data_IF_886094624312
#
_entry.id   IF_886094624312
#
_cell.length_a   1.000
_cell.length_b   1.000
_cell.length_c   1.000
_cell.angle_alpha   90.00
_cell.angle_beta   90.00
_cell.angle_gamma   90.00
#
_symmetry.space_group_name_H-M   'P 1'
#
loop_
_entity.id
_entity.type
_entity.pdbx_description
1 polymer ?
#
# COMPACT_ATOMS: atom_id res chain seq x y z
N UNK A 1 -11.08 9.22 35.07
CA UNK A 1 -11.61 8.51 34.75
C UNK A 1 -12.24 7.75 35.45
N UNK A 2 -13.68 8.30 36.34
CA UNK A 2 -14.17 7.50 37.40
C UNK A 2 -14.77 6.19 37.60
N UNK A 3 -14.03 5.29 38.50
CA UNK A 3 -13.79 3.99 38.14
C UNK A 3 -15.19 3.21 38.32
N UNK A 4 -16.40 4.10 38.97
CA UNK A 4 -17.24 3.21 39.76
C UNK A 4 -18.43 3.04 38.94
N UNK A 5 -18.89 3.02 37.91
CA UNK A 5 -19.72 2.60 36.66
C UNK A 5 -19.19 1.54 35.70
N UNK A 6 -18.11 0.70 35.30
CA UNK A 6 -18.48 -0.50 34.47
C UNK A 6 -18.94 -1.31 35.25
N UNK A 7 -20.35 -2.03 35.05
CA UNK A 7 -20.53 -3.39 35.34
C UNK A 7 -21.02 -4.40 34.29
N UNK A 8 -20.74 -5.48 34.34
CA UNK A 8 -20.79 -6.30 33.45
C UNK A 8 -22.37 -6.34 33.11
N UNK A 9 -23.01 -6.68 32.19
CA UNK A 9 -24.10 -6.96 32.16
C UNK A 9 -24.98 -8.47 32.67
N UNK A 10 -23.81 -9.11 33.06
CA UNK A 10 -24.19 -10.43 34.08
C UNK A 10 -23.63 -10.23 35.26
N UNK A 11 -22.77 -9.01 35.77
CA UNK A 11 -22.65 -9.05 37.12
C UNK A 11 -21.37 -9.51 37.34
N UNK A 12 -20.78 -10.10 36.57
CA UNK A 12 -19.25 -10.50 36.32
C UNK A 12 -18.25 -9.31 36.82
N UNK A 13 -17.17 -9.31 38.03
CA UNK A 13 -15.98 -8.51 37.81
C UNK A 13 -15.21 -8.90 37.23
N UNK A 14 -14.62 -8.16 36.54
CA UNK A 14 -13.09 -8.37 35.45
C UNK A 14 -11.47 -8.46 36.63
N UNK A 15 -11.99 -9.75 37.06
CA UNK A 15 -10.65 -10.06 38.27
C UNK A 15 -9.46 -9.78 38.12
N UNK A 16 -8.86 -9.69 36.17
CA UNK A 16 -7.69 -9.69 36.04
C UNK A 16 -7.34 -8.15 34.91
N UNK A 17 -6.41 -7.71 34.85
CA UNK A 17 -6.56 -6.52 34.14
C UNK A 17 -5.78 -7.69 32.37
N UNK A 18 -6.81 -7.58 31.48
CA UNK A 18 -6.82 -8.07 30.20
C UNK A 18 -5.60 -7.08 29.36
N UNK A 19 -4.29 -7.35 29.10
CA UNK A 19 -3.02 -6.68 28.71
C UNK A 19 -3.53 -7.61 26.70
N UNK A 20 -3.57 -6.25 25.59
CA UNK A 20 -3.54 -7.41 24.41
C UNK A 20 -2.23 -6.23 23.78
N UNK A 21 -1.35 -6.96 23.35
CA UNK A 21 -0.26 -7.04 22.51
C UNK A 21 -0.41 -7.36 21.73
N UNK A 22 -0.08 -6.51 20.27
CA UNK A 22 -0.51 -7.36 18.97
C UNK A 22 0.66 -6.58 17.97
N UNK A 23 1.29 -7.11 17.19
CA UNK A 23 2.04 -6.82 16.32
C UNK A 23 2.22 -6.77 14.57
N UNK A 24 1.77 -6.08 13.94
CA UNK A 24 1.75 -5.79 12.43
C UNK A 24 2.83 -6.18 11.93
N UNK A 25 3.12 -7.19 10.82
CA UNK A 25 4.58 -7.25 10.09
C UNK A 25 4.42 -6.17 9.46
N UNK A 26 5.32 -6.19 8.69
CA UNK A 26 5.55 -4.89 7.69
C UNK A 26 5.24 -6.03 6.16
N UNK A 27 4.29 -5.44 5.17
CA UNK A 27 4.34 -5.73 4.44
C UNK A 27 5.24 -6.11 3.38
N UNK A 28 5.71 -7.04 2.89
CA UNK A 28 6.42 -7.42 1.65
C UNK A 28 5.95 -7.09 0.23
N UNK A 29 7.09 -6.55 -0.73
CA UNK A 29 6.54 -6.45 -2.57
C UNK A 29 7.06 -7.55 -2.85
N UNK A 30 6.30 -8.36 -3.48
CA UNK A 30 5.87 -9.34 -4.07
C UNK A 30 6.46 -9.11 -5.43
N UNK A 31 5.74 -8.38 -6.19
CA UNK A 31 6.03 -8.00 -7.64
C UNK A 31 6.29 -6.51 -7.67
N UNK A 32 6.68 -6.34 -8.72
CA UNK A 32 6.89 -4.63 -8.97
C UNK A 32 6.66 -4.53 -10.59
N UNK A 33 5.83 -4.31 -11.29
CA UNK A 33 5.73 -3.47 -12.57
C UNK A 33 5.40 -2.34 -12.43
N UNK A 34 6.17 -1.48 -13.82
CA UNK A 34 6.85 -2.36 -15.02
C UNK A 34 7.98 -2.43 -14.16
N UNK A 35 8.92 -3.05 -15.22
CA UNK A 35 10.41 -3.74 -14.67
C UNK A 35 11.15 -3.81 -15.90
N UNK A 36 12.45 -2.45 -15.81
CA UNK A 36 12.80 -2.40 -17.25
C UNK A 36 12.51 -1.28 -17.66
N UNK A 37 12.73 -0.87 -19.28
CA UNK A 37 12.31 0.39 -20.25
C UNK A 37 10.56 -0.02 -20.58
N UNK A 38 10.45 1.41 -20.47
CA UNK A 38 9.22 1.70 -20.60
C UNK A 38 8.90 2.69 -21.91
N UNK A 39 8.31 2.42 -23.33
CA UNK A 39 7.29 3.57 -24.27
C UNK A 39 7.01 4.67 -23.72
N UNK A 40 6.50 4.89 -22.59
CA UNK A 40 5.26 5.89 -22.34
C UNK A 40 6.31 6.85 -21.34
N UNK A 41 5.41 7.92 -21.71
CA UNK A 41 5.93 8.78 -20.49
C UNK A 41 4.71 8.91 -18.92
N UNK A 42 3.50 8.32 -19.24
CA UNK A 42 2.88 7.94 -18.14
C UNK A 42 2.57 6.38 -17.91
N UNK A 43 3.80 5.53 -17.32
CA UNK A 43 3.62 4.22 -17.40
C UNK A 43 2.25 4.22 -15.78
N UNK A 44 2.02 3.08 -15.89
CA UNK A 44 1.03 2.43 -14.47
C UNK A 44 1.87 1.54 -13.74
N UNK A 45 2.17 2.11 -12.91
CA UNK A 45 3.14 0.99 -12.15
C UNK A 45 1.73 0.85 -11.07
N UNK A 46 2.49 -0.92 -10.69
CA UNK A 46 2.10 -1.84 -9.70
C UNK A 46 2.97 -2.61 -9.32
N UNK A 47 2.12 -2.63 -7.66
CA UNK A 47 2.97 -3.32 -6.62
C UNK A 47 2.02 -4.42 -6.22
N UNK A 48 2.20 -5.66 -5.91
CA UNK A 48 1.64 -6.90 -5.56
C UNK A 48 2.10 -7.15 -4.21
N UNK A 49 1.31 -7.31 -2.89
CA UNK A 49 2.06 -7.45 -1.66
C UNK A 49 1.67 -8.84 -1.11
N UNK A 50 2.46 -9.36 -0.19
CA UNK A 50 2.34 -10.73 0.67
C UNK A 50 1.11 -10.71 1.36
N UNK A 51 0.40 -9.45 2.06
CA UNK A 51 -1.11 -9.37 3.21
C UNK A 51 -1.37 -7.98 2.45
N UNK A 52 -2.51 -7.62 3.02
CA UNK A 52 -3.32 -6.60 2.90
C UNK A 52 -2.85 -5.12 3.17
N UNK A 53 -3.42 -3.92 2.54
CA UNK A 53 -2.44 -2.49 2.20
C UNK A 53 -3.72 -1.45 2.65
N UNK A 54 -2.96 -0.34 3.39
CA UNK A 54 -4.26 0.59 2.77
C UNK A 54 -3.60 1.46 1.64
N UNK A 55 -4.53 0.80 1.01
CA UNK A 55 -4.49 1.00 -0.65
C UNK A 55 -4.09 2.94 -0.60
N UNK A 56 -5.52 4.11 0.33
CA UNK A 56 -5.20 5.19 0.35
C UNK A 56 -4.34 6.36 0.96
N UNK A 57 -3.33 5.27 1.59
CA UNK A 57 -1.87 5.99 2.24
C UNK A 57 -0.83 5.22 1.56
N UNK A 58 -0.84 4.23 0.64
CA UNK A 58 0.57 3.74 0.75
C UNK A 58 1.25 4.74 -0.45
N UNK A 59 0.78 5.92 -1.11
CA UNK A 59 1.33 6.58 -2.06
C UNK A 59 2.26 7.45 -1.54
N UNK A 60 1.58 7.91 -0.23
CA UNK A 60 2.59 8.63 0.88
C UNK A 60 3.94 8.19 1.07
N UNK A 61 3.77 6.68 1.24
CA UNK A 61 4.92 6.11 1.52
C UNK A 61 5.75 6.01 0.11
N UNK A 62 5.50 6.19 -1.21
CA UNK A 62 6.32 6.31 -1.96
C UNK A 62 7.07 6.97 -2.16
N UNK A 63 8.28 6.96 -2.33
CA UNK A 63 9.54 7.71 -3.02
C UNK A 63 10.15 7.45 -4.31
N UNK A 64 9.85 8.44 -5.43
CA UNK A 64 10.32 7.92 -6.62
C UNK A 64 11.08 9.11 -7.22
N UNK A 65 12.56 8.53 -7.60
CA UNK A 65 13.69 9.31 -7.92
C UNK A 65 13.98 9.27 -9.10
N UNK A 66 14.13 10.10 -9.74
CA UNK A 66 14.79 10.14 -11.31
C UNK A 66 16.68 9.70 -11.40
N UNK A 67 17.20 9.36 -12.29
CA UNK A 67 18.71 9.26 -12.08
C UNK A 67 19.46 10.51 -12.02
N UNK A 68 18.73 11.88 -12.59
CA UNK A 68 19.16 13.05 -12.20
C UNK A 68 18.43 13.99 -10.87
N UNK A 69 18.60 13.48 -10.18
CA UNK A 69 18.07 13.39 -8.50
C UNK A 69 17.14 14.01 -8.46
N UNK A 70 15.92 14.10 -9.17
CA UNK A 70 14.96 15.10 -9.13
C UNK A 70 13.86 13.68 -8.39
N UNK A 71 13.31 14.20 -7.39
CA UNK A 71 11.92 13.47 -6.71
C UNK A 71 10.91 13.91 -6.90
N UNK A 72 9.70 13.11 -7.29
CA UNK A 72 8.69 12.98 -7.52
C UNK A 72 7.71 13.07 -6.59
N UNK A 73 6.74 13.92 -6.26
CA UNK A 73 6.45 14.33 -4.92
C UNK A 73 4.67 13.37 -5.07
N UNK A 74 4.77 12.52 -3.41
CA UNK A 74 3.67 11.67 -3.14
C UNK A 74 2.10 12.56 -4.22
N UNK A 75 2.16 13.50 -4.58
CA UNK A 75 1.25 14.62 -4.12
C UNK A 75 1.09 14.51 -6.51
N UNK A 76 1.95 14.40 -6.87
CA UNK A 76 2.31 13.90 -8.17
C UNK A 76 1.95 12.67 -8.63
N UNK A 77 1.39 11.15 -7.90
CA UNK A 77 1.21 10.16 -7.99
C UNK A 77 -0.30 9.94 -7.90
N UNK A 78 -1.01 9.85 -8.85
CA UNK A 78 -2.20 9.12 -8.92
C UNK A 78 -2.66 7.29 -8.58
N UNK A 79 -3.54 6.99 -7.76
CA UNK A 79 -4.19 6.18 -7.89
C UNK A 79 -4.96 5.72 -9.09
N UNK A 80 -4.71 4.48 -9.53
CA UNK A 80 -5.24 3.96 -10.91
C UNK A 80 -7.01 3.29 -10.28
N UNK A 81 -7.55 3.12 -10.90
CA UNK A 81 -8.87 1.92 -10.52
C UNK A 81 -9.22 1.28 -11.09
N UNK A 82 -9.69 0.58 -10.32
CA UNK A 82 -9.44 -1.01 -10.19
C UNK A 82 -9.65 -1.85 -12.12
N UNK A 83 -10.97 -1.39 -12.87
CA UNK A 83 -11.08 -1.53 -13.48
C UNK A 83 -10.22 -1.82 -14.97
N UNK A 84 -9.25 -0.32 -14.62
CA UNK A 84 -8.22 0.11 -15.74
C UNK A 84 -6.73 -0.95 -14.98
N UNK A 85 -6.51 -1.39 -13.71
CA UNK A 85 -5.60 -2.04 -12.79
C UNK A 85 -6.04 -3.43 -13.72
N UNK A 86 -6.91 -4.21 -13.93
CA UNK A 86 -7.57 -5.40 -14.11
C UNK A 86 -7.01 -5.59 -15.86
N UNK A 87 -7.28 -4.45 -16.37
CA UNK A 87 -7.27 -4.37 -17.84
C UNK A 87 -5.32 -4.51 -18.08
N UNK A 88 -4.67 -3.99 -17.60
CA UNK A 88 -3.22 -4.20 -17.72
C UNK A 88 -2.61 -5.30 -16.83
N UNK A 89 -3.23 -5.43 -15.73
CA UNK A 89 -2.78 -6.41 -14.74
C UNK A 89 -3.73 -7.79 -14.93
N UNK A 90 -4.25 -8.26 -15.54
CA UNK A 90 -5.03 -9.21 -14.68
C UNK A 90 -4.29 -10.66 -14.41
N UNK A 91 -3.10 -10.82 -14.94
CA UNK A 91 -2.97 -12.46 -14.31
C UNK A 91 -2.52 -11.91 -13.19
N UNK A 92 -2.04 -11.13 -12.45
CA UNK A 92 -1.37 -11.18 -11.26
C UNK A 92 -2.21 -10.83 -10.53
N UNK A 93 -3.45 -9.95 -10.70
CA UNK A 93 -4.30 -9.63 -9.82
C UNK A 93 -5.21 -10.77 -9.52
N UNK A 94 -5.65 -11.70 -10.84
CA UNK A 94 -6.18 -13.23 -10.75
C UNK A 94 -5.39 -14.29 -9.94
N UNK A 95 -4.16 -14.13 -9.72
CA UNK A 95 -3.42 -14.53 -9.21
C UNK A 95 -3.29 -14.69 -7.24
N UNK A 96 -3.78 -13.23 -6.93
CA UNK A 96 -4.41 -13.10 -5.79
C UNK A 96 -5.69 -13.36 -5.34
N UNK A 97 -6.34 -14.13 -6.15
CA UNK A 97 -7.69 -14.76 -5.99
C UNK A 97 -8.58 -13.32 -5.75
N UNK A 98 -8.51 -12.55 -7.03
CA UNK A 98 -8.81 -10.83 -7.02
C UNK A 98 -9.05 -10.50 -5.54
N UNK A 99 -7.95 -11.08 -4.69
CA UNK A 99 -7.72 -9.64 -3.40
C UNK A 99 -7.18 -8.40 -3.72
N UNK A 100 -8.49 -7.27 -4.17
CA UNK A 100 -7.90 -6.05 -4.15
C UNK A 100 -7.29 -5.42 -3.11
N UNK A 101 -7.12 -5.79 -2.28
CA UNK A 101 -6.11 -5.43 -0.84
C UNK A 101 -4.71 -5.28 -1.14
N UNK A 102 -4.77 -6.66 -1.91
CA UNK A 102 -3.19 -6.95 -1.67
C UNK A 102 -2.44 -6.23 -2.93
N UNK A 103 -2.98 -5.31 -3.86
CA UNK A 103 -2.29 -4.69 -4.57
C UNK A 103 -2.68 -2.78 -4.40
N UNK A 104 -1.36 -2.59 -4.87
CA UNK A 104 -1.63 -0.83 -5.85
C UNK A 104 -1.40 -0.32 -7.03
N UNK A 105 -2.28 0.30 -8.22
CA UNK A 105 -1.99 0.39 -8.89
C UNK A 105 -1.96 2.43 -9.04
N UNK A 106 -0.77 2.83 -9.65
CA UNK A 106 -1.00 4.31 -9.92
C UNK A 106 -0.08 4.47 -10.97
N UNK A 107 -0.23 5.51 -11.17
CA UNK A 107 0.44 6.83 -12.17
C UNK A 107 0.57 7.93 -12.05
N UNK A 108 1.31 8.28 -12.52
CA UNK A 108 1.90 10.12 -12.93
C UNK A 108 0.92 11.19 -13.21
N UNK A 109 0.49 11.87 -12.57
CA UNK A 109 -0.26 13.32 -12.94
C UNK A 109 0.28 14.14 -14.13
N UNK A 110 1.94 14.07 -14.24
CA UNK A 110 2.31 15.05 -15.09
C UNK A 110 3.00 13.76 -16.21
N UNK A 111 3.54 13.98 -16.92
CA UNK A 111 4.58 13.35 -18.32
C UNK A 111 5.80 13.23 -17.50
N UNK A 112 6.50 12.22 -17.55
CA UNK A 112 7.85 11.63 -16.95
C UNK A 112 8.71 12.05 -17.98
N UNK A 113 9.96 12.60 -17.30
CA UNK A 113 10.63 12.69 -18.49
C UNK A 113 11.07 11.71 -19.80
N UNK A 114 11.77 12.17 -20.82
CA UNK A 114 11.98 10.96 -22.11
C UNK A 114 13.46 10.91 -21.29
N UNK A 115 13.92 9.60 -22.04
CA UNK A 115 15.06 8.92 -21.94
C UNK A 115 15.86 8.65 -20.16
N UNK A 116 15.02 9.23 -19.07
CA UNK A 116 15.43 9.21 -17.66
C UNK A 116 14.58 8.07 -16.88
N UNK A 117 15.86 7.43 -15.99
CA UNK A 117 15.73 6.07 -15.33
C UNK A 117 15.03 6.56 -13.61
N UNK A 118 13.67 6.27 -13.57
CA UNK A 118 13.41 6.11 -12.71
C UNK A 118 13.58 4.92 -11.06
N UNK A 119 13.77 4.96 -10.37
CA UNK A 119 13.91 4.24 -9.14
C UNK A 119 12.83 4.48 -8.38
N UNK A 120 11.94 3.68 -7.88
CA UNK A 120 10.44 3.61 -6.92
C UNK A 120 11.13 3.14 -5.78
N UNK A 121 10.64 3.46 -4.67
CA UNK A 121 11.23 3.09 -3.35
C UNK A 121 10.02 3.25 -2.38
N UNK A 122 9.96 1.98 -1.82
CA UNK A 122 9.11 1.53 -0.54
C UNK A 122 9.49 1.78 0.76
N UNK A 123 10.15 2.87 1.27
CA UNK A 123 10.56 2.35 2.72
C UNK A 123 9.91 1.79 3.67
N UNK A 124 10.30 0.99 5.01
CA UNK A 124 9.71 0.62 5.46
C UNK A 124 8.62 1.52 6.40
N UNK A 125 7.67 0.65 7.03
CA UNK A 125 6.25 1.08 7.48
C UNK A 125 5.26 1.75 6.34
N UNK A 126 5.23 0.84 5.51
CA UNK A 126 4.33 0.49 4.67
C UNK A 126 2.86 -0.10 5.52
N UNK A 127 2.07 1.06 5.45
CA UNK A 127 0.63 0.67 5.94
C UNK A 127 -0.19 -0.51 5.59
N UNK A 128 -0.34 -1.41 6.46
CA UNK A 128 -0.71 -2.84 6.56
C UNK A 128 -2.26 -2.29 6.94
N UNK A 129 -3.43 -3.24 6.06
CA UNK A 129 -4.48 -2.86 6.61
C UNK A 129 -4.94 -4.31 6.91
N UNK A 130 -4.36 -4.83 7.67
CA UNK A 130 -4.56 -6.65 8.30
C UNK A 130 -5.21 -6.21 9.98
N UNK A 131 -4.44 -4.79 10.47
CA UNK A 131 -4.83 -4.51 11.85
C UNK A 131 -3.98 -5.78 13.07
N UNK A 132 -4.23 -5.46 14.23
CA UNK A 132 -3.25 -6.15 14.70
C UNK A 132 -3.89 -7.55 15.07
N UNK A 133 -2.94 -8.38 14.74
CA UNK A 133 -3.51 -9.89 15.28
C UNK A 133 -3.77 -10.40 16.49
#
# INVERSE_FOLDING_TARGET
VDKQHCVSAIGGKLDDELFFEFSTITPNVLQFLPCGTVSTLKPICFLLFDQKIDTNRILEHLCVMSSDKHEISSNELQLVDEVTAKKEFKSYIDATEGNHQKYVAFTFKNDLLKATQYTIQLPAGCPSAEGPL
#
